data_IF_704422750762
#
_entry.id   IF_704422750762
#
_cell.length_a   1.000
_cell.length_b   1.000
_cell.length_c   1.000
_cell.angle_alpha   90.00
_cell.angle_beta   90.00
_cell.angle_gamma   90.00
#
_symmetry.space_group_name_H-M   'P 1'
#
loop_
_entity.id
_entity.type
_entity.pdbx_description
1 polymer ?
#
# COMPACT_ATOMS: atom_id res chain seq x y z
N UNK A 1 -35.69 0.55 -28.93
CA UNK A 1 -34.05 0.25 -27.86
C UNK A 1 -34.67 0.50 -26.74
N UNK A 2 -34.48 -0.76 -26.08
CA UNK A 2 -34.83 -0.89 -24.77
C UNK A 2 -33.36 -0.29 -24.06
N UNK A 3 -33.88 0.93 -23.36
CA UNK A 3 -32.61 1.78 -22.68
C UNK A 3 -32.78 0.63 -21.58
N UNK A 4 -31.53 -0.26 -21.23
CA UNK A 4 -31.55 -0.84 -20.19
C UNK A 4 -30.35 0.13 -19.23
N UNK A 5 -30.92 1.11 -18.27
CA UNK A 5 -30.28 1.72 -17.37
C UNK A 5 -29.25 0.37 -16.55
N UNK A 6 -28.27 0.36 -17.23
CA UNK A 6 -27.18 -0.57 -16.65
C UNK A 6 -25.98 0.09 -16.00
N UNK A 7 -26.55 0.47 -14.00
CA UNK A 7 -25.48 0.81 -13.22
C UNK A 7 -24.39 0.35 -13.14
N UNK A 8 -23.22 0.91 -13.63
CA UNK A 8 -22.19 0.32 -13.05
C UNK A 8 -21.34 -0.72 -11.89
N UNK A 9 -21.59 -1.81 -12.01
CA UNK A 9 -20.85 -2.40 -10.55
C UNK A 9 -19.37 -2.33 -10.92
N UNK A 10 -18.79 -1.78 -8.95
CA UNK A 10 -17.36 -1.91 -9.00
C UNK A 10 -17.05 -2.76 -7.87
N UNK A 11 -17.59 -4.23 -8.13
CA UNK A 11 -17.07 -5.49 -7.44
C UNK A 11 -15.84 -5.60 -7.40
N UNK A 12 -15.04 -5.79 -6.50
CA UNK A 12 -13.69 -6.08 -6.50
C UNK A 12 -13.60 -7.78 -6.78
N UNK A 13 -12.99 -8.10 -7.53
CA UNK A 13 -12.95 -9.48 -8.25
C UNK A 13 -11.49 -10.65 -8.25
N UNK A 14 -10.68 -9.43 -8.48
CA UNK A 14 -9.51 -9.96 -8.40
C UNK A 14 -8.02 -8.49 -8.62
N UNK A 15 -6.83 -8.63 -8.95
CA UNK A 15 -5.69 -8.07 -9.26
C UNK A 15 -5.15 -8.16 -9.97
N UNK A 16 -4.22 -7.24 -10.64
CA UNK A 16 -3.43 -7.31 -12.01
C UNK A 16 -2.00 -6.37 -11.23
N UNK A 17 -0.91 -7.37 -11.80
CA UNK A 17 0.45 -6.46 -11.10
C UNK A 17 0.22 -5.05 -12.43
N UNK A 18 1.12 -4.36 -11.71
CA UNK A 18 1.65 -3.03 -12.54
C UNK A 18 2.80 -2.60 -12.20
N UNK A 19 3.59 -2.27 -12.97
CA UNK A 19 4.72 -1.08 -12.39
C UNK A 19 4.66 -0.16 -13.10
N UNK A 20 5.08 1.55 -11.94
CA UNK A 20 4.84 2.48 -12.62
C UNK A 20 5.65 2.93 -13.32
N UNK A 21 5.37 3.97 -13.96
CA UNK A 21 6.83 4.54 -14.71
C UNK A 21 7.78 5.57 -13.68
N UNK A 22 8.84 4.74 -13.82
CA UNK A 22 10.07 5.61 -13.13
C UNK A 22 9.91 6.91 -12.99
N UNK A 23 9.78 8.29 -13.26
CA UNK A 23 9.49 9.19 -13.44
C UNK A 23 8.65 9.71 -12.54
N UNK A 24 7.35 8.54 -11.72
CA UNK A 24 6.49 8.97 -11.35
C UNK A 24 6.25 8.63 -9.19
N UNK A 25 7.17 7.70 -9.93
CA UNK A 25 7.95 6.76 -8.75
C UNK A 25 8.14 8.11 -7.22
N UNK A 26 8.64 9.11 -7.18
CA UNK A 26 8.74 10.21 -6.53
C UNK A 26 7.96 10.85 -6.08
N UNK A 27 6.91 11.61 -6.54
CA UNK A 27 5.71 12.09 -6.13
C UNK A 27 4.95 10.65 -5.57
N UNK A 28 4.67 9.79 -5.43
CA UNK A 28 3.75 8.71 -4.65
C UNK A 28 4.64 8.41 -3.21
N UNK A 29 6.00 8.17 -3.34
CA UNK A 29 6.58 8.11 -2.18
C UNK A 29 6.61 9.37 -1.67
N UNK A 30 6.67 10.49 -1.98
CA UNK A 30 6.16 11.71 -1.23
C UNK A 30 4.92 12.20 -0.83
N UNK A 31 3.88 11.03 -1.19
CA UNK A 31 2.66 11.26 -1.13
C UNK A 31 2.23 10.14 0.33
N UNK A 32 3.36 8.79 0.69
CA UNK A 32 2.83 8.14 1.29
C UNK A 32 4.10 8.59 2.54
N UNK A 33 4.97 9.80 2.65
CA UNK A 33 5.57 10.20 4.20
C UNK A 33 4.45 11.55 4.50
N UNK A 34 3.96 12.24 3.43
CA UNK A 34 2.82 12.94 4.37
C UNK A 34 1.83 12.57 4.92
N UNK A 35 1.24 11.16 4.33
CA UNK A 35 0.17 10.66 4.64
C UNK A 35 0.60 9.96 6.10
N UNK A 36 1.89 9.66 6.32
CA UNK A 36 2.09 8.73 7.47
C UNK A 36 2.73 10.08 8.64
N UNK A 37 2.91 11.05 8.49
CA UNK A 37 3.46 12.60 8.98
C UNK A 37 1.83 12.84 9.54
N UNK A 38 0.90 12.93 8.64
CA UNK A 38 -0.86 13.26 8.54
C UNK A 38 -0.98 12.33 10.26
N UNK A 39 -1.37 11.00 9.93
CA UNK A 39 -1.59 10.22 10.60
C UNK A 39 -0.69 10.34 12.02
N UNK A 40 0.60 10.63 12.63
CA UNK A 40 1.11 10.53 13.22
C UNK A 40 0.76 11.75 14.25
N UNK A 41 0.12 12.91 13.26
CA UNK A 41 0.13 14.21 14.35
C UNK A 41 -1.69 13.86 14.69
N UNK A 42 -3.00 13.34 13.85
CA UNK A 42 -4.00 13.24 13.72
C UNK A 42 -4.46 12.25 14.88
N UNK A 43 -3.76 10.75 14.28
CA UNK A 43 -4.49 9.77 15.04
C UNK A 43 -3.00 9.23 15.81
N UNK A 44 -2.82 9.37 17.20
CA UNK A 44 -1.41 8.76 17.42
C UNK A 44 -1.78 6.96 17.91
N UNK A 45 -0.61 6.44 17.93
CA UNK A 45 0.70 6.45 17.45
C UNK A 45 1.20 7.02 16.04
N UNK A 46 0.45 7.11 14.70
CA UNK A 46 0.47 6.97 13.60
C UNK A 46 -0.33 5.59 13.29
N UNK A 47 0.62 5.62 11.41
CA UNK A 47 0.80 4.56 10.90
C UNK A 47 1.47 3.80 11.08
N UNK A 48 1.04 2.24 11.36
CA UNK A 48 2.04 1.43 11.67
C UNK A 48 1.77 -0.13 11.04
N UNK A 49 2.95 -0.39 10.43
CA UNK A 49 2.68 -1.62 9.20
C UNK A 49 2.13 -0.89 7.87
N UNK A 50 1.41 -2.02 6.73
CA UNK A 50 1.13 -1.51 5.82
C UNK A 50 -0.04 -0.92 5.61
N UNK A 51 0.19 -0.19 4.57
CA UNK A 51 -1.15 0.84 4.06
C UNK A 51 -0.84 0.75 2.79
N UNK A 52 -2.48 1.21 2.13
CA UNK A 52 -2.83 1.77 0.50
C UNK A 52 -3.05 2.92 0.55
N UNK A 53 -2.43 3.58 -0.38
CA UNK A 53 -3.24 4.70 -1.27
C UNK A 53 -4.16 4.59 -2.76
N UNK A 54 -5.56 4.94 -2.82
CA UNK A 54 -6.15 4.06 -4.06
C UNK A 54 -6.54 4.95 -4.84
N UNK A 55 -6.21 5.18 -6.06
CA UNK A 55 -6.36 6.60 -6.89
C UNK A 55 -5.99 6.17 -8.30
N UNK A 56 -6.31 7.34 -9.10
CA UNK A 56 -6.32 7.61 -10.33
C UNK A 56 -4.88 7.79 -10.97
N UNK A 57 -4.28 8.22 -11.84
CA UNK A 57 -3.82 9.21 -12.59
C UNK A 57 -4.75 9.52 -13.75
N UNK A 58 -4.32 10.92 -13.90
CA UNK A 58 -4.98 11.95 -14.68
C UNK A 58 -3.90 12.03 -16.21
N UNK A 59 -4.57 12.39 -17.41
CA UNK A 59 -3.84 12.43 -19.07
C UNK A 59 -2.35 13.16 -18.36
N UNK A 60 -2.41 14.23 -17.49
CA UNK A 60 -1.21 15.00 -17.05
C UNK A 60 -0.09 14.19 -16.40
N UNK A 61 -0.55 12.85 -15.83
CA UNK A 61 0.03 12.08 -14.60
C UNK A 61 0.40 12.21 -13.18
N UNK A 62 -1.03 13.19 -12.85
CA UNK A 62 -0.92 13.56 -11.36
C UNK A 62 -1.65 12.61 -10.89
N UNK A 63 -1.51 11.85 -9.77
CA UNK A 63 -2.11 10.45 -8.81
C UNK A 63 -2.99 11.07 -8.26
N UNK A 64 -4.60 11.22 -7.84
CA UNK A 64 -5.85 11.57 -7.19
C UNK A 64 -5.91 10.75 -6.69
N UNK A 65 -5.83 10.35 -5.21
CA UNK A 65 -6.62 9.59 -4.29
C UNK A 65 -8.14 9.95 -4.05
N UNK A 66 -8.89 8.40 -4.22
CA UNK A 66 -10.26 8.18 -3.68
C UNK A 66 -10.49 7.66 -2.37
N UNK A 67 -9.63 6.72 -1.87
CA UNK A 67 -9.56 6.14 -0.79
C UNK A 67 -7.85 5.71 -0.34
N UNK A 68 -8.28 5.55 1.25
CA UNK A 68 -6.77 4.80 1.55
C UNK A 68 -7.09 3.45 2.25
N UNK A 69 -6.48 2.57 2.44
CA UNK A 69 -6.62 1.55 3.88
C UNK A 69 -5.36 1.83 4.26
N UNK A 70 -5.61 1.86 5.65
CA UNK A 70 -4.75 1.40 6.83
C UNK A 70 -4.38 0.04 7.37
N UNK A 71 -3.94 -0.44 6.14
CA UNK A 71 -4.15 -2.06 6.52
C UNK A 71 -3.57 -2.49 5.36
N UNK A 72 -3.16 -3.54 5.47
CA UNK A 72 -2.96 -4.82 3.91
C UNK A 72 -3.80 -4.77 3.29
N UNK A 73 -3.50 -4.87 1.77
CA UNK A 73 -4.71 -4.77 0.79
C UNK A 73 -4.45 -6.20 0.09
N UNK A 74 -5.45 -6.45 -0.63
CA UNK A 74 -5.51 -7.86 -1.14
C UNK A 74 -4.89 -7.74 -2.61
N UNK A 75 -4.35 -6.41 -3.19
CA UNK A 75 -3.46 -6.25 -4.22
C UNK A 75 -1.76 -6.80 -3.88
N UNK A 76 -1.46 -7.00 -2.55
CA UNK A 76 -0.61 -7.74 -2.33
C UNK A 76 -0.01 -9.24 -2.50
N UNK A 77 -1.29 -9.70 -2.71
CA UNK A 77 -1.53 -11.33 -2.60
C UNK A 77 -0.76 -11.80 -4.16
N UNK A 78 -0.61 -10.78 -5.50
CA UNK A 78 -0.10 -10.73 -5.85
C UNK A 78 1.72 -11.31 -6.07
N UNK A 79 2.13 -10.80 -5.44
CA UNK A 79 3.49 -10.53 -4.50
C UNK A 79 4.46 -11.47 -3.45
N UNK A 80 3.60 -12.60 -3.33
CA UNK A 80 4.45 -14.07 -2.49
C UNK A 80 5.47 -14.00 -2.61
N UNK A 81 6.46 -14.07 -3.48
CA UNK A 81 7.73 -14.21 -3.62
C UNK A 81 8.70 -12.94 -3.86
N UNK A 82 7.99 -11.39 -3.56
CA UNK A 82 8.26 -10.52 -3.59
C UNK A 82 7.74 -9.54 -4.91
N UNK A 83 7.90 -8.04 -5.18
CA UNK A 83 7.94 -7.47 -6.13
C UNK A 83 8.44 -6.92 -7.19
N UNK A 84 8.49 -6.21 -7.89
CA UNK A 84 9.78 -5.89 -8.70
C UNK A 84 10.64 -4.36 -7.82
N UNK A 85 9.61 -4.09 -6.81
CA UNK A 85 10.13 -2.80 -6.01
C UNK A 85 10.52 -3.57 -4.74
N UNK A 86 10.40 -4.29 -3.90
CA UNK A 86 10.66 -5.06 -2.99
C UNK A 86 12.46 -5.77 -3.55
N UNK A 87 12.15 -6.49 -4.63
CA UNK A 87 13.92 -6.94 -5.05
C UNK A 87 14.81 -6.04 -4.99
N UNK A 88 14.39 -4.57 -5.52
CA UNK A 88 15.19 -3.51 -5.05
C UNK A 88 16.01 -3.23 -3.75
N UNK A 89 14.80 -3.86 -2.86
CA UNK A 89 15.35 -3.48 -1.33
C UNK A 89 15.99 -4.52 -0.42
N UNK A 90 15.23 -5.81 -0.97
CA UNK A 90 15.95 -7.17 -0.38
C UNK A 90 16.75 -8.10 -1.04
N UNK A 91 17.61 -8.50 -0.56
CA UNK A 91 18.19 -9.47 -1.20
C UNK A 91 17.52 -11.30 -1.18
N UNK A 92 16.25 -11.16 -0.73
CA UNK A 92 15.45 -12.44 -0.54
C UNK A 92 14.06 -11.97 -1.18
N UNK A 93 12.66 -13.09 -1.76
CA UNK A 93 12.02 -13.01 -1.30
C UNK A 93 11.19 -12.50 -0.78
N UNK A 94 10.34 -11.04 -1.00
CA UNK A 94 9.42 -10.33 0.39
C UNK A 94 8.70 -9.97 -0.06
N UNK A 95 6.99 -10.69 0.07
CA UNK A 95 5.72 -10.06 0.24
C UNK A 95 5.22 -9.37 1.75
N UNK A 96 4.52 -8.50 1.53
CA UNK A 96 4.01 -7.86 2.56
C UNK A 96 3.65 -8.17 3.56
N UNK A 97 2.94 -9.88 3.45
CA UNK A 97 3.06 -10.73 4.82
C UNK A 97 4.20 -11.12 5.18
N UNK A 98 5.13 -11.36 4.23
CA UNK A 98 6.56 -11.64 5.30
C UNK A 98 7.20 -10.43 6.01
N UNK A 99 6.96 -8.76 5.06
CA UNK A 99 7.63 -7.87 5.91
C UNK A 99 6.63 -7.52 7.09
N UNK A 100 5.22 -7.60 7.44
CA UNK A 100 4.65 -7.83 8.36
C UNK A 100 5.70 -8.13 9.62
N UNK A 101 5.62 -9.67 9.18
CA UNK A 101 6.07 -10.64 10.07
C UNK A 101 7.55 -10.64 10.49
N UNK A 102 8.05 -10.22 9.56
CA UNK A 102 9.31 -9.49 9.80
C UNK A 102 9.57 -8.23 11.02
N UNK A 103 8.92 -7.35 10.71
CA UNK A 103 8.62 -6.18 12.17
C UNK A 103 8.52 -6.66 13.11
N UNK A 104 7.45 -8.22 13.18
CA UNK A 104 6.97 -8.73 14.80
C UNK A 104 8.25 -8.97 15.23
N UNK A 105 9.29 -10.18 14.31
CA UNK A 105 10.19 -10.45 14.75
C UNK A 105 11.33 -9.82 15.31
N UNK A 106 11.61 -8.77 14.58
CA UNK A 106 12.39 -7.27 14.95
C UNK A 106 12.42 -6.95 16.36
N UNK A 107 10.68 -6.55 16.37
CA UNK A 107 10.65 -5.80 17.33
C UNK A 107 10.44 -6.63 18.74
N UNK A 108 10.13 -8.12 18.80
CA UNK A 108 10.35 -9.22 19.75
C UNK A 108 11.65 -8.78 20.33
N UNK A 109 13.02 -9.56 19.30
CA UNK A 109 14.10 -9.55 19.16
C UNK A 109 14.60 -8.09 20.22
N UNK A 110 14.00 -6.87 20.16
CA UNK A 110 14.73 -5.94 20.51
C UNK A 110 13.63 -5.58 21.71
N UNK A 111 12.72 -5.98 22.05
CA UNK A 111 11.86 -6.03 23.29
C UNK A 111 11.08 -4.42 23.03
N UNK A 112 10.69 -4.42 21.60
CA UNK A 112 9.87 -3.19 21.36
C UNK A 112 8.28 -3.21 21.15
N UNK A 113 7.88 -4.81 21.15
CA UNK A 113 6.90 -4.98 20.69
C UNK A 113 6.07 -4.09 20.93
N UNK A 114 5.51 -3.33 22.00
CA UNK A 114 4.58 -2.41 22.70
C UNK A 114 4.55 -1.32 21.34
N UNK A 115 5.55 -1.10 20.93
CA UNK A 115 5.51 -0.13 19.63
C UNK A 115 4.52 -0.02 18.28
N UNK A 116 4.77 -1.56 17.90
CA UNK A 116 3.90 -2.02 16.89
C UNK A 116 2.64 -2.82 17.45
N UNK A 117 1.95 -2.57 18.31
CA UNK A 117 1.03 -3.11 19.14
C UNK A 117 0.35 -2.11 19.58
N UNK A 118 -1.03 -2.22 19.74
CA UNK A 118 -1.76 -1.73 20.70
C UNK A 118 -2.98 -2.25 21.35
#
# INVERSE_FOLDING_TARGET
>A
RLAVELEPSYNVVGNMPIVLRESLLGEVYAMGERFVEAARRLVPPGMTGPFCLEGIYDREGKFITFEFSARIVAGTNLYLDGSPYSGLIFNEPMSMGRRVAREIKIACENGVLQQITT
#
